data_IF_952382561135
#
_entry.id   IF_952382561135
#
_cell.length_a   1.000
_cell.length_b   1.000
_cell.length_c   1.000
_cell.angle_alpha   90.00
_cell.angle_beta   90.00
_cell.angle_gamma   90.00
#
_symmetry.space_group_name_H-M   'P 1'
#
loop_
_entity.id
_entity.type
_entity.pdbx_description
1 polymer ?
#
# COMPACT_ATOMS: atom_id res chain seq x y z
N UNK A 1 37.47 -15.34 -39.27
CA UNK A 1 37.27 -13.49 -38.83
C UNK A 1 35.74 -12.98 -38.30
N UNK A 2 34.64 -13.46 -38.65
CA UNK A 2 33.65 -13.22 -38.10
C UNK A 2 32.26 -14.03 -37.28
N UNK A 3 33.28 -15.01 -36.56
CA UNK A 3 32.36 -15.75 -35.11
C UNK A 3 33.13 -14.92 -34.20
N UNK A 4 33.99 -14.40 -33.95
CA UNK A 4 35.05 -13.50 -32.75
C UNK A 4 33.98 -11.99 -32.75
N UNK A 5 32.83 -11.31 -34.10
CA UNK A 5 32.85 -10.21 -33.75
C UNK A 5 31.00 -10.07 -33.67
N UNK A 6 30.30 -11.67 -33.81
CA UNK A 6 28.77 -11.96 -33.37
C UNK A 6 29.04 -12.26 -31.67
N UNK A 7 30.08 -12.69 -31.15
CA UNK A 7 30.08 -13.07 -29.42
C UNK A 7 30.08 -11.91 -29.11
N UNK A 8 31.12 -10.94 -29.68
CA UNK A 8 31.06 -9.70 -28.45
C UNK A 8 29.80 -8.74 -28.65
N UNK A 9 28.82 -8.98 -30.00
CA UNK A 9 27.80 -8.12 -30.07
C UNK A 9 27.21 -9.25 -28.75
N UNK A 10 26.56 -10.00 -28.87
CA UNK A 10 25.50 -10.35 -27.93
C UNK A 10 26.22 -10.33 -26.83
N UNK A 11 27.79 -10.62 -26.54
CA UNK A 11 27.93 -9.63 -24.52
C UNK A 11 27.31 -8.44 -24.45
N UNK A 12 27.60 -7.43 -25.57
CA UNK A 12 27.18 -6.22 -25.66
C UNK A 12 25.45 -5.74 -25.10
N UNK A 13 24.69 -6.39 -25.51
CA UNK A 13 23.23 -6.80 -25.30
C UNK A 13 23.11 -6.90 -24.58
N UNK A 14 23.76 -7.75 -24.10
CA UNK A 14 23.43 -8.91 -22.02
C UNK A 14 23.67 -7.82 -21.22
N UNK A 15 25.31 -7.18 -21.56
CA UNK A 15 25.44 -6.01 -20.47
C UNK A 15 24.19 -4.75 -20.67
N UNK A 16 23.11 -4.84 -21.53
CA UNK A 16 22.26 -3.57 -21.14
C UNK A 16 21.11 -4.32 -20.77
N UNK A 17 21.18 -5.84 -20.64
CA UNK A 17 20.04 -6.05 -19.72
C UNK A 17 19.65 -6.36 -18.34
N UNK A 18 21.15 -6.01 -17.58
CA UNK A 18 21.21 -6.04 -16.11
C UNK A 18 21.29 -4.49 -15.16
N UNK A 19 19.92 -4.32 -14.83
CA UNK A 19 19.56 -3.60 -14.00
C UNK A 19 20.79 -2.97 -12.92
N UNK A 20 21.38 -1.59 -13.43
CA UNK A 20 22.20 -1.32 -12.72
C UNK A 20 22.27 -1.33 -11.10
N UNK A 21 23.36 -1.90 -10.08
CA UNK A 21 23.05 -2.21 -8.69
C UNK A 21 22.70 -0.72 -7.91
N UNK A 22 21.69 -1.04 -7.01
CA UNK A 22 21.12 0.13 -6.17
C UNK A 22 22.43 0.21 -4.93
N UNK A 23 22.51 1.02 -4.02
CA UNK A 23 23.40 0.74 -2.71
C UNK A 23 22.92 -0.75 -1.99
N UNK A 24 23.65 -1.45 -1.37
CA UNK A 24 23.61 -2.66 -0.22
C UNK A 24 22.93 -1.65 0.70
N UNK A 25 21.71 -2.69 1.62
CA UNK A 25 21.32 -1.86 2.55
C UNK A 25 20.91 -2.64 3.71
N UNK A 26 21.48 -2.37 5.15
CA UNK A 26 20.96 -3.97 5.81
C UNK A 26 19.87 -3.41 6.90
N UNK A 27 19.22 -4.15 7.35
CA UNK A 27 18.21 -4.28 8.18
C UNK A 27 18.15 -5.16 8.95
N UNK A 28 17.28 -5.28 10.08
CA UNK A 28 16.83 -5.62 11.00
C UNK A 28 16.99 -7.69 10.66
N UNK A 29 15.94 -7.54 9.66
CA UNK A 29 16.21 -8.85 8.93
C UNK A 29 17.27 -9.28 7.58
N UNK A 30 18.25 -8.79 7.54
CA UNK A 30 19.29 -8.88 6.70
C UNK A 30 19.82 -7.90 5.99
N UNK A 31 20.93 -8.29 5.07
CA UNK A 31 21.17 -7.12 4.09
C UNK A 31 20.50 -7.90 2.72
N UNK A 32 20.07 -6.10 1.84
CA UNK A 32 19.44 -6.35 0.76
C UNK A 32 19.94 -5.67 -0.08
N UNK A 33 19.85 -5.50 -1.46
CA UNK A 33 20.42 -4.88 -2.55
C UNK A 33 18.92 -4.88 -3.59
N UNK A 34 18.86 -3.54 -3.92
CA UNK A 34 18.08 -2.69 -4.70
C UNK A 34 18.46 -2.42 -6.30
N UNK A 35 17.91 -2.22 -7.46
CA UNK A 35 18.16 -1.63 -8.47
C UNK A 35 18.20 -0.03 -8.77
N UNK A 36 18.90 0.19 -9.72
CA UNK A 36 18.39 1.86 -10.00
C UNK A 36 17.41 2.34 -11.06
N UNK A 37 16.73 3.48 -10.88
CA UNK A 37 15.62 3.67 -11.74
C UNK A 37 16.29 3.88 -13.47
N UNK A 38 15.67 3.57 -13.96
CA UNK A 38 15.93 3.62 -15.45
C UNK A 38 17.02 4.94 -16.05
N UNK A 39 16.05 6.28 -15.24
CA UNK A 39 16.55 7.63 -15.57
C UNK A 39 17.80 7.55 -14.31
N UNK A 40 18.26 6.82 -13.28
CA UNK A 40 19.05 7.28 -12.21
C UNK A 40 18.57 7.81 -11.78
N UNK A 41 17.34 8.54 -11.16
CA UNK A 41 16.86 9.40 -10.55
C UNK A 41 16.56 8.76 -8.72
N UNK A 42 16.10 7.92 -9.26
CA UNK A 42 15.92 7.12 -7.15
C UNK A 42 16.53 5.53 -7.70
N UNK A 43 16.34 4.95 -6.02
CA UNK A 43 16.64 3.34 -5.90
C UNK A 43 15.47 3.29 -5.70
N UNK A 44 15.33 1.26 -6.07
CA UNK A 44 14.27 0.39 -6.10
C UNK A 44 14.51 -0.53 -5.28
N UNK A 45 13.90 -0.58 -4.32
CA UNK A 45 14.09 -1.89 -3.62
C UNK A 45 12.26 -2.88 -3.61
N UNK A 46 12.29 -3.69 -4.37
CA UNK A 46 11.14 -4.57 -4.17
C UNK A 46 10.92 -5.37 -4.16
N UNK A 47 9.58 -5.63 -3.52
CA UNK A 47 9.54 -7.26 -3.06
C UNK A 47 9.99 -7.34 -1.33
N UNK A 48 10.44 -6.74 -0.79
CA UNK A 48 11.03 -6.99 0.38
C UNK A 48 9.62 -7.49 1.13
N UNK A 49 9.98 -8.95 2.22
CA UNK A 49 8.82 -9.39 2.81
C UNK A 49 8.90 -8.45 4.26
N UNK A 50 7.38 -8.29 4.43
CA UNK A 50 7.56 -7.61 5.75
C UNK A 50 7.07 -8.62 7.20
N UNK A 51 6.46 -9.43 6.42
CA UNK A 51 5.57 -10.72 7.02
C UNK A 51 5.44 -12.14 6.54
N UNK A 52 6.51 -13.29 7.02
CA UNK A 52 6.13 -14.44 6.56
C UNK A 52 4.79 -14.96 6.14
N UNK A 53 4.26 -15.92 5.32
CA UNK A 53 3.70 -16.04 4.83
C UNK A 53 3.63 -17.92 4.83
N UNK A 54 2.55 -18.84 5.15
CA UNK A 54 2.56 -20.08 5.51
C UNK A 54 1.26 -20.66 5.40
N UNK A 55 0.96 -21.46 4.45
CA UNK A 55 -0.68 -21.85 4.37
C UNK A 55 -1.30 -22.53 5.64
N UNK A 56 -0.45 -22.89 6.53
CA UNK A 56 -0.96 -23.38 7.79
C UNK A 56 -1.35 -22.20 8.94
N UNK A 57 -0.32 -20.94 8.36
CA UNK A 57 -0.60 -19.55 8.98
C UNK A 57 -2.20 -19.13 8.35
N UNK A 58 -3.01 -19.48 7.19
CA UNK A 58 -4.04 -18.51 6.88
C UNK A 58 -4.85 -18.16 7.45
N UNK A 59 -5.58 -17.23 7.47
CA UNK A 59 -6.68 -16.69 8.53
C UNK A 59 -5.88 -16.21 10.21
N UNK A 60 -4.67 -16.04 10.05
CA UNK A 60 -3.84 -15.32 11.49
C UNK A 60 -3.50 -13.96 11.38
N UNK A 61 -3.25 -13.57 11.88
CA UNK A 61 -2.39 -12.42 12.42
C UNK A 61 -1.10 -12.68 11.53
N UNK A 62 -0.13 -11.53 10.66
CA UNK A 62 0.63 -11.96 9.88
C UNK A 62 1.83 -12.44 10.89
N UNK A 63 2.69 -13.32 10.76
CA UNK A 63 4.14 -13.77 11.47
C UNK A 63 4.96 -12.86 11.28
N UNK A 64 5.79 -13.28 12.30
CA UNK A 64 7.38 -11.92 12.19
C UNK A 64 7.66 -12.04 10.85
N UNK A 65 8.21 -11.09 10.56
CA UNK A 65 9.43 -10.99 9.05
C UNK A 65 10.41 -12.06 9.02
N UNK A 66 10.66 -12.68 7.79
CA UNK A 66 11.84 -13.45 7.48
C UNK A 66 12.76 -12.91 8.39
N UNK A 67 14.10 -14.09 8.41
CA UNK A 67 15.30 -13.61 8.18
C UNK A 67 16.02 -13.97 7.15
N UNK A 68 16.77 -13.77 6.40
CA UNK A 68 18.41 -14.39 5.01
C UNK A 68 19.57 -13.92 5.43
N UNK A 69 20.24 -14.82 5.14
CA UNK A 69 21.41 -15.30 5.27
C UNK A 69 21.87 -14.61 3.73
N UNK A 70 23.13 -13.66 3.77
CA UNK A 70 23.98 -13.41 2.57
C UNK A 70 23.20 -11.98 2.01
N UNK A 71 22.51 -11.66 0.68
CA UNK A 71 22.15 -10.45 0.23
C UNK A 71 20.66 -10.76 -0.70
N UNK A 72 19.82 -10.87 0.16
CA UNK A 72 18.43 -10.49 -1.01
C UNK A 72 18.04 -9.65 -1.91
N UNK A 73 18.42 -9.76 -3.11
CA UNK A 73 17.80 -9.20 -4.01
C UNK A 73 16.40 -8.77 -4.06
N UNK A 74 16.04 -7.29 -3.83
CA UNK A 74 15.04 -6.73 -4.02
C UNK A 74 14.69 -5.86 -5.31
N UNK A 75 14.64 -6.55 -6.45
CA UNK A 75 14.28 -6.28 -7.50
C UNK A 75 13.32 -6.39 -8.74
N UNK A 76 12.67 -7.31 -7.70
CA UNK A 76 11.37 -8.00 -8.75
C UNK A 76 10.16 -7.12 -7.86
N UNK A 77 9.24 -7.34 -8.40
CA UNK A 77 7.67 -6.35 -7.89
C UNK A 77 7.25 -7.90 -7.41
N UNK A 78 6.49 -7.64 -5.64
CA UNK A 78 5.71 -8.62 -5.44
C UNK A 78 4.59 -8.98 -6.29
N UNK A 79 3.75 -10.35 -6.22
CA UNK A 79 3.03 -10.32 -6.89
C UNK A 79 1.77 -9.73 -6.11
N UNK A 80 0.46 -9.38 -6.36
CA UNK A 80 -0.77 -9.16 -5.59
C UNK A 80 -1.13 -10.17 -4.80
N UNK A 81 -2.33 -9.66 -3.74
CA UNK A 81 -2.75 -10.41 -2.90
C UNK A 81 -3.58 -11.31 -3.75
N UNK A 82 -3.98 -12.52 -3.22
CA UNK A 82 -5.45 -13.11 -4.21
C UNK A 82 -6.63 -12.60 -4.31
N UNK A 83 -6.91 -12.20 -5.10
CA UNK A 83 -8.58 -11.03 -5.22
C UNK A 83 -9.06 -11.19 -6.57
N UNK A 84 -10.35 -11.40 -6.33
CA UNK A 84 -11.33 -11.72 -7.43
C UNK A 84 -12.10 -10.23 -8.37
N UNK A 85 -11.06 -10.22 -9.83
CA UNK A 85 -11.24 -9.27 -9.95
C UNK A 85 -11.83 -9.58 -11.73
N UNK A 86 -12.01 -8.69 -12.39
CA UNK A 86 -13.76 -8.87 -13.91
C UNK A 86 -12.92 -9.93 -14.70
N UNK A 87 -11.45 -9.95 -14.52
CA UNK A 87 -11.00 -11.40 -15.45
C UNK A 87 -10.85 -12.46 -14.61
N UNK A 88 -10.60 -12.48 -13.40
CA UNK A 88 -10.96 -13.54 -12.57
C UNK A 88 -10.24 -14.04 -11.77
N UNK A 89 -9.43 -14.80 -11.09
CA UNK A 89 -8.90 -14.79 -9.44
C UNK A 89 -7.59 -14.85 -10.42
N UNK A 90 -6.66 -13.68 -9.49
CA UNK A 90 -5.54 -13.47 -9.88
C UNK A 90 -4.23 -13.16 -8.47
N UNK A 91 -3.36 -13.27 -8.50
CA UNK A 91 -2.36 -13.41 -7.38
C UNK A 91 -1.87 -14.55 -6.39
N UNK A 92 -1.22 -14.07 -5.49
CA UNK A 92 -0.63 -15.07 -4.69
C UNK A 92 -0.61 -14.91 -3.38
N UNK A 93 -1.23 -16.01 -2.47
CA UNK A 93 -0.88 -15.94 -0.78
C UNK A 93 0.53 -15.62 -0.43
N UNK A 94 1.65 -15.51 -1.07
CA UNK A 94 3.03 -14.82 -0.30
C UNK A 94 2.95 -13.29 -0.76
N UNK A 95 2.22 -12.86 -0.44
CA UNK A 95 2.33 -11.42 -0.92
C UNK A 95 2.31 -10.39 0.07
N UNK A 96 2.65 -10.77 0.71
CA UNK A 96 2.89 -9.83 2.59
C UNK A 96 4.62 -9.28 2.39
N UNK A 97 4.60 -8.43 1.13
CA UNK A 97 5.64 -7.65 0.63
C UNK A 97 5.45 -6.14 0.28
N UNK A 98 6.77 -5.36 0.41
CA UNK A 98 6.48 -3.77 0.31
C UNK A 98 7.72 -3.68 -0.59
N UNK A 99 7.67 -2.77 -1.35
CA UNK A 99 8.20 -1.86 -2.31
C UNK A 99 8.94 -0.77 -1.45
N UNK A 100 9.53 -0.24 -1.02
CA UNK A 100 10.51 0.86 -0.94
C UNK A 100 11.43 1.80 -2.31
N UNK A 101 10.72 2.97 -2.48
CA UNK A 101 11.77 4.08 -3.71
C UNK A 101 12.65 4.91 -2.81
N UNK A 102 13.81 5.24 -3.03
CA UNK A 102 14.78 6.61 -2.67
C UNK A 102 15.44 7.25 -3.41
N UNK A 103 15.03 8.65 -3.31
CA UNK A 103 15.76 9.77 -4.24
C UNK A 103 17.50 9.43 -4.09
N UNK A 104 17.67 9.53 -5.37
CA UNK A 104 19.23 9.04 -5.76
C UNK A 104 19.92 10.37 -5.07
N UNK A 105 20.03 10.76 -3.97
CA UNK A 105 20.10 12.06 -3.56
C UNK A 105 21.31 12.06 -2.98
N UNK A 106 21.74 12.85 -1.77
CA UNK A 106 22.53 12.92 -0.83
C UNK A 106 22.17 12.24 0.62
N UNK A 107 22.94 11.74 1.11
CA UNK A 107 22.87 10.63 2.19
C UNK A 107 21.86 11.61 3.41
N UNK A 108 21.06 12.15 3.11
CA UNK A 108 20.47 12.55 4.15
C UNK A 108 18.95 11.83 4.98
N UNK A 109 18.60 11.80 5.95
CA UNK A 109 17.03 11.59 6.70
C UNK A 109 16.25 12.20 5.52
N UNK A 110 15.10 11.35 4.75
CA UNK A 110 13.96 11.89 4.19
C UNK A 110 12.73 11.85 4.74
N UNK A 111 11.98 12.50 4.97
CA UNK A 111 10.17 12.20 5.02
C UNK A 111 10.30 10.88 4.46
N UNK A 112 9.24 10.05 5.31
CA UNK A 112 8.49 8.88 4.61
C UNK A 112 7.21 8.83 4.35
N UNK A 113 7.18 9.01 3.17
CA UNK A 113 5.80 8.83 2.49
C UNK A 113 5.25 6.94 2.78
N UNK A 114 3.96 6.54 3.66
CA UNK A 114 3.80 4.91 3.51
C UNK A 114 2.18 5.13 2.42
N UNK A 115 2.55 4.64 1.50
CA UNK A 115 0.97 4.41 0.90
C UNK A 115 0.51 3.07 0.60
N UNK A 116 -0.37 3.02 1.12
CA UNK A 116 -1.76 1.69 0.98
C UNK A 116 -2.72 1.75 0.08
N UNK A 117 -2.71 0.93 -0.81
CA UNK A 117 -3.60 0.87 -1.79
C UNK A 117 -5.11 0.75 -1.53
N UNK A 118 -5.69 1.80 -2.45
CA UNK A 118 -7.51 1.13 -2.04
C UNK A 118 -7.40 -0.02 -2.44
N UNK A 119 -8.99 -0.05 -3.31
CA UNK A 119 -9.68 -1.30 -3.63
C UNK A 119 -10.37 -2.17 -2.49
N UNK A 120 -10.88 -1.50 -1.50
CA UNK A 120 -12.33 -1.47 -0.44
C UNK A 120 -11.76 -3.13 0.28
N UNK A 121 -10.47 -3.29 0.51
CA UNK A 121 -9.69 -4.82 1.04
C UNK A 121 -9.99 -5.80 0.56
N UNK A 122 -10.39 -5.97 -0.90
CA UNK A 122 -10.66 -6.38 -2.14
C UNK A 122 -9.76 -7.02 -3.08
N UNK A 123 -9.61 -5.99 -3.57
CA UNK A 123 -8.75 -5.94 -4.86
C UNK A 123 -7.33 -4.62 -4.63
N UNK A 124 -6.40 -4.81 -5.63
CA UNK A 124 -5.69 -3.82 -5.69
C UNK A 124 -4.40 -4.40 -5.16
N UNK A 125 -2.76 -3.68 -5.23
CA UNK A 125 -1.78 -4.01 -4.98
C UNK A 125 -0.63 -2.51 -4.93
N UNK A 126 0.50 -3.29 -3.77
CA UNK A 126 1.45 -2.06 -3.67
C UNK A 126 2.36 -1.93 -4.75
N UNK A 127 2.40 -3.17 -5.78
CA UNK A 127 3.22 -3.13 -6.64
C UNK A 127 2.64 -1.89 -7.76
N UNK A 128 3.10 -2.10 -9.27
CA UNK A 128 2.85 -1.63 -10.03
C UNK A 128 1.76 -2.22 -10.69
N UNK A 129 0.36 -1.07 -10.75
CA UNK A 129 -0.51 -0.92 -11.27
C UNK A 129 -0.86 -1.06 -12.83
N UNK A 130 -1.18 -1.56 -13.53
CA UNK A 130 -0.87 -0.93 -15.52
C UNK A 130 -1.88 0.14 -15.61
N UNK A 131 -2.88 0.03 -14.99
CA UNK A 131 -3.91 1.04 -15.43
C UNK A 131 -4.25 2.15 -14.59
N UNK A 132 -3.43 2.09 -13.50
CA UNK A 132 -2.91 3.32 -12.37
C UNK A 132 -2.19 3.94 -12.62
N UNK A 133 -1.90 5.36 -12.95
CA UNK A 133 -0.66 5.94 -13.20
C UNK A 133 -0.68 6.93 -12.04
N UNK A 134 -1.60 6.75 -11.35
CA UNK A 134 -1.49 8.01 -9.91
C UNK A 134 -0.61 6.93 -8.27
N UNK A 135 0.29 5.84 -9.38
CA UNK A 135 1.08 5.56 -8.25
C UNK A 135 2.35 6.63 -7.49
N UNK A 136 2.47 6.89 -6.24
CA UNK A 136 2.91 7.90 -5.75
C UNK A 136 4.42 7.89 -5.63
N UNK A 137 5.09 6.97 -6.56
CA UNK A 137 6.49 6.92 -7.25
C UNK A 137 6.36 8.41 -8.29
N UNK A 138 5.56 8.95 -8.53
CA UNK A 138 5.66 10.14 -9.69
C UNK A 138 5.82 11.23 -8.94
N UNK A 139 5.92 11.45 -7.56
CA UNK A 139 5.99 12.42 -6.26
C UNK A 139 7.50 12.43 -6.81
N UNK A 140 8.27 11.34 -6.36
CA UNK A 140 10.06 11.24 -6.42
C UNK A 140 10.16 11.36 -8.62
N UNK A 141 9.32 10.68 -9.13
CA UNK A 141 9.98 11.27 -10.56
C UNK A 141 9.92 12.63 -10.84
N UNK A 142 8.13 13.37 -10.84
CA UNK A 142 8.50 14.70 -10.96
C UNK A 142 8.66 15.84 -9.85
N UNK A 143 9.16 15.57 -8.92
CA UNK A 143 9.60 16.55 -7.29
C UNK A 143 8.70 17.83 -7.59
N UNK A 144 7.58 17.59 -6.89
CA UNK A 144 6.63 19.16 -7.19
C UNK A 144 7.28 20.27 -6.32
N UNK A 145 7.81 19.50 -5.21
CA UNK A 145 8.76 20.33 -4.07
C UNK A 145 9.86 20.27 -4.27
N UNK A 146 10.71 21.29 -3.35
CA UNK A 146 12.01 20.98 -2.99
C UNK A 146 12.39 20.07 -1.64
N UNK A 147 11.70 18.93 -2.17
CA UNK A 147 11.67 18.19 -0.70
C UNK A 147 11.71 16.71 -1.27
N UNK A 148 12.59 16.35 -1.14
CA UNK A 148 12.56 14.86 -1.40
C UNK A 148 12.33 13.96 -0.26
N UNK A 149 11.96 12.77 -0.55
CA UNK A 149 10.84 11.85 0.18
C UNK A 149 11.11 10.41 -0.23
N UNK A 150 11.19 9.54 0.87
CA UNK A 150 11.18 7.93 0.57
C UNK A 150 10.07 7.61 0.34
N UNK A 151 9.80 6.75 -0.45
CA UNK A 151 8.41 6.47 -1.04
C UNK A 151 7.83 4.56 -0.21
N UNK A 152 7.26 4.35 0.49
CA UNK A 152 6.72 2.76 0.58
C UNK A 152 5.52 2.13 -0.12
N UNK A 153 5.19 1.37 -0.66
CA UNK A 153 3.83 0.51 -0.57
C UNK A 153 3.91 -0.80 -0.57
N UNK A 154 2.68 -1.10 -0.20
CA UNK A 154 2.28 -2.73 0.37
C UNK A 154 0.84 -3.25 -0.25
N UNK A 155 1.10 -4.89 -0.60
CA UNK A 155 0.08 -4.96 -0.99
C UNK A 155 -1.14 -5.49 -0.42
N UNK A 156 -0.95 -5.36 1.37
CA UNK A 156 -2.27 -5.68 2.20
C UNK A 156 -2.58 -4.57 2.96
N UNK A 157 -3.72 -3.71 3.39
CA UNK A 157 -4.09 -3.55 3.89
C UNK A 157 -4.85 -4.41 5.46
N UNK A 158 -4.72 -4.71 6.23
CA UNK A 158 -5.60 -5.72 7.54
C UNK A 158 -7.05 -5.32 7.55
N UNK A 159 -7.60 -6.06 7.10
CA UNK A 159 -9.46 -6.29 7.48
C UNK A 159 -9.62 -8.14 7.25
N UNK A 160 -9.60 -8.27 8.22
CA UNK A 160 -10.47 -9.82 8.54
C UNK A 160 -11.83 -9.61 9.34
N UNK A 161 -12.85 -10.21 8.57
CA UNK A 161 -14.10 -10.12 9.52
C UNK A 161 -14.51 -11.87 9.40
N UNK A 162 -14.85 -12.53 10.44
CA UNK A 162 -15.34 -14.00 10.06
C UNK A 162 -16.55 -13.91 11.76
N UNK A 163 -18.13 -14.06 11.42
CA UNK A 163 -18.70 -13.81 12.37
C UNK A 163 -19.99 -13.89 11.91
N UNK A 164 -20.73 -15.46 11.44
CA UNK A 164 -22.42 -15.54 10.48
C UNK A 164 -22.52 -14.52 9.77
N UNK A 165 -22.68 -14.90 8.43
CA UNK A 165 -23.29 -14.48 7.53
C UNK A 165 -24.58 -15.63 6.78
N UNK A 166 -25.98 -14.51 7.20
CA UNK A 166 -27.28 -15.68 6.82
C UNK A 166 -27.33 -15.19 5.40
N UNK A 167 -28.18 -16.20 4.54
CA UNK A 167 -28.98 -16.17 3.14
C UNK A 167 -29.39 -14.81 2.41
N UNK A 168 -29.88 -14.67 3.88
CA UNK A 168 -30.80 -12.84 3.38
C UNK A 168 -29.43 -11.42 2.84
N UNK A 169 -28.86 -11.63 4.06
CA UNK A 169 -27.34 -10.53 4.04
C UNK A 169 -26.83 -10.75 2.66
N UNK A 170 -26.60 -11.98 1.77
CA UNK A 170 -25.87 -12.20 0.84
C UNK A 170 -26.80 -12.13 -0.39
N UNK A 171 -27.97 -12.00 -0.55
CA UNK A 171 -29.04 -11.60 -1.88
C UNK A 171 -28.88 -10.23 -2.15
N UNK A 172 -29.06 -9.31 -1.02
CA UNK A 172 -29.33 -8.03 -1.38
C UNK A 172 -27.63 -7.39 -1.90
N UNK A 173 -26.99 -7.92 -2.22
CA UNK A 173 -25.31 -6.77 -2.87
C UNK A 173 -25.67 -6.05 -3.41
N UNK A 174 -26.69 -6.10 -4.59
CA UNK A 174 -27.47 -5.30 -5.34
C UNK A 174 -26.86 -3.81 -5.64
N UNK A 175 -25.69 -3.26 -5.33
CA UNK A 175 -25.65 -1.98 -5.26
C UNK A 175 -23.85 -1.45 -5.90
N UNK A 176 -22.73 -2.29 -5.37
CA UNK A 176 -21.66 -2.23 -5.86
C UNK A 176 -20.71 -1.36 -5.10
N UNK A 177 -20.08 -1.87 -4.27
CA UNK A 177 -18.92 -1.12 -3.05
C UNK A 177 -19.77 -0.53 -2.26
N UNK A 178 -19.14 -1.24 -0.78
CA UNK A 178 -19.51 -0.69 0.42
C UNK A 178 -18.52 0.28 1.09
N UNK A 179 -18.29 1.86 0.74
CA UNK A 179 -17.57 3.29 1.37
C UNK A 179 -18.10 3.64 2.86
N UNK A 180 -17.22 4.02 3.53
CA UNK A 180 -17.86 4.48 4.61
C UNK A 180 -18.84 5.97 4.57
N UNK A 181 -18.30 6.58 3.26
CA UNK A 181 -19.78 7.21 3.06
C UNK A 181 -21.00 6.91 2.39
N UNK A 182 -21.37 5.00 2.31
CA UNK A 182 -22.41 4.57 2.10
C UNK A 182 -23.23 4.15 2.92
N UNK A 183 -22.56 4.31 4.33
CA UNK A 183 -23.48 3.86 5.43
C UNK A 183 -24.42 5.23 5.70
N UNK A 184 -25.34 5.25 5.08
CA UNK A 184 -26.46 6.03 5.21
C UNK A 184 -27.31 5.27 6.30
N UNK A 185 -26.73 6.11 7.55
CA UNK A 185 -27.78 5.69 8.49
C UNK A 185 -29.48 6.43 8.30
N UNK A 186 -29.97 6.03 8.10
CA UNK A 186 -31.91 5.94 8.16
C UNK A 186 -32.04 6.16 9.27
N UNK A 187 -32.84 7.20 10.17
CA UNK A 187 -33.52 7.22 10.86
C UNK A 187 -34.70 6.32 10.60
N UNK A 188 -35.48 5.44 10.84
CA UNK A 188 -36.31 5.89 11.75
C UNK A 188 -36.46 4.11 12.41
N UNK A 189 -36.35 3.62 13.83
CA UNK A 189 -36.54 2.34 14.10
C UNK A 189 -35.14 0.88 14.04
N UNK A 190 -34.20 0.92 14.44
CA UNK A 190 -33.63 -0.67 14.90
C UNK A 190 -32.21 -0.48 13.61
N UNK A 191 -30.96 -0.41 13.84
CA UNK A 191 -30.29 -0.26 15.02
C UNK A 191 -29.09 1.02 15.15
N UNK A 192 -29.18 1.57 16.37
CA UNK A 192 -27.94 2.07 16.62
C UNK A 192 -26.72 1.56 16.94
N UNK A 193 -25.38 1.50 15.73
CA UNK A 193 -24.40 1.47 15.62
C UNK A 193 -23.34 1.45 16.86
N UNK A 194 -23.86 2.40 18.15
CA UNK A 194 -23.19 2.97 19.22
C UNK A 194 -23.10 2.08 20.27
N UNK A 195 -22.28 1.54 20.58
CA UNK A 195 -21.98 0.11 21.84
C UNK A 195 -22.66 0.89 22.50
N UNK A 196 -23.16 -0.04 23.88
CA UNK A 196 -23.70 0.29 25.00
C UNK A 196 -23.08 1.02 25.78
N UNK A 197 -23.29 2.27 25.92
CA UNK A 197 -22.31 2.94 26.65
C UNK A 197 -21.56 2.41 28.28
N UNK A 198 -22.57 1.17 28.62
CA UNK A 198 -21.81 0.41 30.29
C UNK A 198 -20.86 -0.16 29.35
N UNK A 199 -20.60 -1.27 28.43
CA UNK A 199 -19.55 -1.86 27.50
C UNK A 199 -18.58 -1.26 27.22
N UNK A 200 -18.44 -0.04 27.08
CA UNK A 200 -17.36 1.13 25.77
C UNK A 200 -17.05 1.90 26.22
N UNK A 201 -17.83 2.52 27.19
CA UNK A 201 -17.92 3.70 27.94
C UNK A 201 -18.05 5.10 26.86
N UNK A 202 -18.28 4.46 25.26
CA UNK A 202 -18.34 5.91 24.33
C UNK A 202 -19.74 5.76 23.28
N UNK A 203 -19.71 7.44 23.31
CA UNK A 203 -21.15 7.17 22.80
C UNK A 203 -20.95 7.63 21.13
N UNK A 204 -21.22 6.85 19.90
CA UNK A 204 -21.07 7.50 18.47
C UNK A 204 -21.24 8.94 18.24
N UNK A 205 -20.86 10.03 17.67
CA UNK A 205 -21.40 11.22 17.49
C UNK A 205 -21.26 10.91 15.97
N UNK A 206 -22.67 11.38 15.37
CA UNK A 206 -22.95 11.77 14.09
C UNK A 206 -21.76 12.36 12.80
N UNK A 207 -20.99 11.69 12.15
CA UNK A 207 -20.11 12.54 11.18
C UNK A 207 -20.84 13.28 9.95
N UNK A 208 -20.04 14.63 10.18
CA UNK A 208 -20.65 15.37 8.93
C UNK A 208 -19.55 15.76 7.74
N UNK A 209 -20.00 16.02 7.07
CA UNK A 209 -18.95 16.48 5.67
C UNK A 209 -17.76 17.58 6.00
N UNK A 210 -18.70 18.80 6.84
CA UNK A 210 -17.96 19.49 7.16
C UNK A 210 -17.38 19.48 8.87
N UNK A 211 -18.45 18.84 9.06
CA UNK A 211 -17.52 18.12 10.94
C UNK A 211 -17.63 17.14 10.94
N UNK A 212 -16.38 16.47 10.56
CA UNK A 212 -15.86 15.50 11.00
C UNK A 212 -15.68 14.78 12.45
N UNK A 213 -16.16 13.72 12.82
CA UNK A 213 -16.44 13.18 13.78
C UNK A 213 -14.87 11.89 14.04
N UNK A 214 -14.27 11.93 14.57
CA UNK A 214 -13.36 10.63 14.72
C UNK A 214 -13.71 9.65 15.77
N UNK A 215 -13.26 8.75 16.14
CA UNK A 215 -13.02 7.72 17.59
C UNK A 215 -11.63 7.84 17.51
N UNK A 216 -11.08 8.31 18.46
CA UNK A 216 -9.63 7.99 19.05
C UNK A 216 -9.54 6.33 20.04
N UNK A 217 -8.64 5.97 18.99
CA UNK A 217 -8.61 4.62 19.47
C UNK A 217 -7.33 4.16 20.55
N UNK A 218 -7.26 4.92 21.68
CA UNK A 218 -6.06 5.22 22.57
C UNK A 218 -6.41 4.58 23.86
N UNK A 219 -5.73 4.84 24.73
CA UNK A 219 -6.23 3.98 26.21
C UNK A 219 -7.15 3.75 26.69
N UNK A 220 -8.06 5.04 26.21
CA UNK A 220 -9.72 5.51 26.34
C UNK A 220 -10.24 5.91 25.32
N UNK A 221 -11.49 4.86 25.32
CA UNK A 221 -11.91 5.49 23.89
C UNK A 221 -13.14 6.53 24.16
N UNK A 222 -12.89 7.74 22.98
CA UNK A 222 -13.21 8.69 22.90
C UNK A 222 -13.97 9.37 21.46
N UNK A 223 -14.60 10.09 21.38
CA UNK A 223 -14.81 10.69 20.35
C UNK A 223 -14.43 12.36 20.25
N UNK A 224 -13.73 12.51 18.71
CA UNK A 224 -12.89 13.47 18.97
C UNK A 224 -12.85 14.29 17.76
N UNK A 225 -11.85 15.29 17.25
CA UNK A 225 -11.87 15.96 16.12
C UNK A 225 -10.97 15.19 15.32
N UNK A 226 -10.67 16.00 14.44
CA UNK A 226 -9.34 15.28 13.26
C UNK A 226 -8.49 15.08 14.11
N UNK A 227 -7.54 13.37 14.06
CA UNK A 227 -6.28 14.23 14.49
C UNK A 227 -4.68 14.58 13.72
N UNK A 228 -4.82 15.45 14.18
CA UNK A 228 -3.61 16.35 13.65
C UNK A 228 -4.06 17.04 12.55
N UNK A 229 -4.86 17.31 12.44
CA UNK A 229 -5.80 18.69 11.80
C UNK A 229 -4.81 18.91 10.56
N UNK A 230 -3.81 19.86 11.03
CA UNK A 230 -2.87 20.63 10.13
C UNK A 230 -2.38 20.01 9.32
N UNK A 231 -1.53 18.61 9.52
CA UNK A 231 -1.02 17.93 8.82
C UNK A 231 -1.59 16.92 7.49
N UNK A 232 -2.79 16.88 8.32
CA UNK A 232 -4.24 16.23 6.99
C UNK A 232 -4.40 17.17 6.27
N UNK A 233 -4.43 18.71 6.58
CA UNK A 233 -5.09 20.05 5.50
C UNK A 233 -3.26 19.85 4.24
N UNK A 234 -2.57 19.52 4.96
CA UNK A 234 -1.49 20.10 4.00
C UNK A 234 -1.29 18.66 3.26
N UNK A 235 -1.28 17.18 3.21
CA UNK A 235 -1.44 16.08 2.33
C UNK A 235 -2.68 16.31 1.69
N UNK A 236 -3.72 16.76 2.05
CA UNK A 236 -5.12 16.78 1.31
C UNK A 236 -4.88 17.78 0.07
N UNK A 237 -4.34 19.24 0.62
CA UNK A 237 -4.08 20.42 -0.41
C UNK A 237 -2.91 19.86 -1.31
N UNK A 238 -1.90 18.98 -0.98
CA UNK A 238 -1.07 18.19 -1.89
C UNK A 238 -1.68 17.49 -2.92
N UNK A 239 -2.60 16.93 -2.48
CA UNK A 239 -2.94 15.58 -3.53
C UNK A 239 -4.41 16.09 -4.06
N UNK A 240 -5.12 17.33 -4.02
CA UNK A 240 -6.31 17.72 -4.65
C UNK A 240 -5.88 18.86 -5.67
N UNK A 241 -4.56 19.17 -5.65
CA UNK A 241 -3.62 20.30 -6.53
C UNK A 241 -3.29 19.16 -7.70
N UNK A 242 -2.58 18.49 -7.13
CA UNK A 242 -2.18 17.28 -8.19
C UNK A 242 -2.12 16.09 -8.36
N UNK A 243 -3.40 15.55 -8.22
CA UNK A 243 -4.01 14.15 -8.47
C UNK A 243 -4.72 14.84 -9.89
N UNK A 244 -4.06 13.74 -11.01
CA UNK A 244 -4.41 13.34 -12.52
C UNK A 244 -5.96 13.26 -12.32
N UNK A 245 -7.07 14.32 -12.67
CA UNK A 245 -8.50 13.97 -12.42
C UNK A 245 -8.50 13.76 -13.95
N UNK A 246 -8.50 12.48 -14.39
CA UNK A 246 -9.20 12.60 -15.70
C UNK A 246 -10.97 13.01 -16.11
N UNK A 247 -11.49 14.27 -16.05
CA UNK A 247 -12.42 14.33 -16.17
C UNK A 247 -13.44 13.15 -17.97
N UNK A 248 -13.70 12.82 -17.41
CA UNK A 248 -14.33 11.18 -18.36
C UNK A 248 -15.53 12.16 -18.67
#
# INVERSE_FOLDING_TARGET
MKWRKKVFFITFIAMNLVDDPALEVTIEQGTLIGKTSSDRSYFEYLGIPYANFNSTTRFRAPGPPPHWEGIYRAVEEPPSCPQNIFIGIIGNEDCLKLNVYVPASDKKPFPVLVYVHGGAFSFGSGGLEPVIDDMPINIIKNKPFSVDAMYGSTSKEGLFIMGSETIESLEERKGGSLFAGDLQFYSEDEENPTPDPNEFGVKWEPSMKDNMKFLHIDHELKMGSMPNETIYQFWRDIYDKYRITHTI
#
